data_IF_994803798532
#
_entry.id   IF_994803798532
#
_cell.length_a   1.000
_cell.length_b   1.000
_cell.length_c   1.000
_cell.angle_alpha   90.00
_cell.angle_beta   90.00
_cell.angle_gamma   90.00
#
_symmetry.space_group_name_H-M   'P 1'
#
loop_
_entity.id
_entity.type
_entity.pdbx_description
1 polymer ?
#
# COMPACT_ATOMS: atom_id res chain seq x y z
N UNK A 1 41.81 -11.25 45.66
CA UNK A 1 41.89 -12.63 45.95
C UNK A 1 40.90 -13.12 44.68
N UNK A 2 41.43 -14.17 43.98
CA UNK A 2 40.61 -15.28 42.28
C UNK A 2 40.60 -14.14 41.46
N UNK A 3 41.75 -14.37 40.97
CA UNK A 3 41.94 -14.05 39.08
C UNK A 3 40.87 -14.98 38.37
N UNK A 4 40.16 -14.38 36.86
CA UNK A 4 40.54 -15.43 36.16
C UNK A 4 40.62 -14.25 34.51
N UNK A 5 42.03 -14.50 33.78
CA UNK A 5 41.68 -13.44 32.71
C UNK A 5 41.94 -15.15 31.98
N UNK A 6 41.12 -15.03 31.16
CA UNK A 6 40.88 -15.63 29.63
C UNK A 6 41.52 -15.71 28.70
N UNK A 7 43.01 -15.64 28.19
CA UNK A 7 43.68 -16.13 26.75
C UNK A 7 42.93 -16.52 25.47
N UNK A 8 42.65 -15.52 24.07
CA UNK A 8 41.49 -16.15 23.55
C UNK A 8 43.02 -16.81 22.64
N UNK A 9 43.66 -18.12 22.33
CA UNK A 9 44.05 -18.36 21.14
C UNK A 9 43.58 -18.47 19.83
N UNK A 10 44.69 -17.85 19.14
CA UNK A 10 44.89 -18.00 17.21
C UNK A 10 44.85 -18.98 16.79
N UNK A 11 44.52 -19.51 15.84
CA UNK A 11 44.67 -20.94 15.33
C UNK A 11 45.07 -20.24 14.24
N UNK A 12 46.36 -20.44 13.59
CA UNK A 12 47.99 -20.56 12.73
C UNK A 12 47.42 -22.00 12.23
N UNK A 13 47.14 -21.74 11.00
CA UNK A 13 46.82 -23.00 9.79
C UNK A 13 48.23 -23.19 8.78
N UNK A 14 48.53 -24.26 8.50
CA UNK A 14 50.04 -24.15 8.12
C UNK A 14 50.32 -24.33 6.42
N UNK A 15 51.14 -23.30 5.59
CA UNK A 15 51.43 -23.30 4.43
C UNK A 15 52.32 -24.67 4.48
N UNK A 16 51.89 -25.40 3.06
CA UNK A 16 52.49 -26.23 2.43
C UNK A 16 53.47 -25.60 1.55
N UNK A 17 54.74 -26.04 1.19
CA UNK A 17 56.00 -25.54 0.22
C UNK A 17 56.24 -26.86 -0.26
N UNK A 18 56.43 -27.02 -1.35
CA UNK A 18 56.95 -28.21 -2.21
C UNK A 18 56.81 -27.40 -3.58
N UNK A 19 58.79 -26.91 -3.83
CA UNK A 19 59.00 -26.84 -5.11
C UNK A 19 58.58 -26.49 -6.90
N UNK A 20 59.16 -25.83 -7.35
CA UNK A 20 59.74 -25.22 -8.22
C UNK A 20 60.30 -26.47 -9.36
N UNK A 21 60.84 -26.29 -10.16
CA UNK A 21 60.90 -24.89 -11.42
C UNK A 21 61.21 -25.23 -12.96
N UNK A 22 61.18 -23.44 -13.55
CA UNK A 22 61.91 -23.50 -14.90
C UNK A 22 61.41 -24.19 -16.08
N UNK A 23 61.47 -24.08 -17.78
CA UNK A 23 62.33 -22.86 -18.16
C UNK A 23 61.10 -22.73 -19.81
N UNK A 24 61.17 -21.73 -20.32
CA UNK A 24 61.60 -21.02 -21.74
C UNK A 24 61.35 -22.56 -22.70
N UNK A 25 60.77 -22.15 -24.09
CA UNK A 25 59.87 -21.42 -24.85
C UNK A 25 60.78 -21.46 -26.37
N UNK A 26 60.08 -21.42 -27.39
CA UNK A 26 60.43 -21.40 -28.84
C UNK A 26 60.73 -22.20 -29.86
N UNK A 27 59.72 -22.91 -30.83
CA UNK A 27 59.76 -22.48 -32.38
C UNK A 27 60.91 -23.28 -32.42
N UNK A 28 60.11 -24.20 -34.01
CA UNK A 28 59.78 -24.24 -35.40
C UNK A 28 59.70 -25.24 -35.62
N UNK A 29 58.45 -25.97 -36.24
CA UNK A 29 57.76 -25.16 -37.85
C UNK A 29 57.45 -26.68 -38.47
N UNK A 30 56.31 -26.77 -39.04
CA UNK A 30 55.92 -27.20 -40.47
C UNK A 30 54.17 -26.81 -40.20
N UNK A 31 53.88 -26.07 -42.01
CA UNK A 31 52.95 -25.39 -42.21
C UNK A 31 52.09 -27.51 -43.08
N UNK A 32 50.82 -27.42 -42.32
CA UNK A 32 50.30 -28.58 -43.50
C UNK A 32 48.41 -27.69 -43.27
N UNK A 33 48.29 -26.77 -44.43
CA UNK A 33 46.87 -26.68 -45.26
C UNK A 33 46.14 -28.17 -45.41
N UNK A 34 45.03 -28.15 -45.12
CA UNK A 34 44.05 -28.54 -45.68
C UNK A 34 42.63 -28.78 -45.01
N UNK A 35 42.05 -28.13 -45.67
CA UNK A 35 40.24 -28.72 -45.93
C UNK A 35 39.18 -27.86 -44.58
N UNK A 36 38.60 -27.27 -44.92
CA UNK A 36 37.11 -26.97 -44.22
C UNK A 36 36.56 -28.13 -44.95
N UNK A 37 35.68 -28.72 -43.66
CA UNK A 37 34.47 -29.41 -43.59
C UNK A 37 33.14 -28.80 -42.66
N UNK A 38 32.45 -28.05 -42.58
CA UNK A 38 31.12 -27.59 -41.52
C UNK A 38 30.65 -28.60 -41.49
N UNK A 39 30.77 -28.61 -40.44
CA UNK A 39 29.34 -29.89 -39.40
C UNK A 39 29.11 -28.38 -38.37
N UNK A 40 28.76 -27.29 -38.80
CA UNK A 40 28.19 -26.47 -37.62
C UNK A 40 26.48 -26.83 -37.57
N UNK A 41 26.78 -27.92 -36.52
CA UNK A 41 25.89 -27.57 -35.69
C UNK A 41 26.00 -26.79 -34.66
N UNK A 42 24.38 -25.60 -35.40
CA UNK A 42 24.52 -24.31 -34.60
C UNK A 42 23.37 -25.01 -33.48
N UNK A 43 24.18 -24.96 -31.95
CA UNK A 43 23.35 -24.97 -31.17
C UNK A 43 22.57 -23.34 -31.25
N UNK A 44 21.46 -23.57 -31.69
CA UNK A 44 20.69 -22.13 -31.69
C UNK A 44 20.80 -21.64 -30.53
N UNK A 45 21.63 -20.35 -30.55
CA UNK A 45 21.51 -19.46 -29.37
C UNK A 45 19.86 -19.19 -29.15
N UNK A 46 19.51 -19.85 -27.41
CA UNK A 46 18.21 -19.07 -26.60
C UNK A 46 17.78 -18.00 -26.90
N UNK A 47 17.26 -17.43 -27.92
CA UNK A 47 17.03 -16.10 -28.15
C UNK A 47 15.94 -16.15 -27.39
N UNK A 48 17.33 -14.69 -25.70
CA UNK A 48 16.47 -14.19 -24.94
C UNK A 48 15.17 -13.33 -25.40
N UNK A 49 14.27 -14.35 -25.25
CA UNK A 49 13.42 -13.63 -25.01
C UNK A 49 13.20 -11.93 -25.00
N UNK A 50 12.32 -11.03 -26.18
CA UNK A 50 12.78 -9.73 -26.49
C UNK A 50 12.29 -8.83 -24.64
N UNK A 51 13.30 -8.59 -24.39
CA UNK A 51 13.01 -7.41 -23.12
C UNK A 51 11.82 -6.76 -23.29
N UNK A 52 10.93 -7.72 -22.26
CA UNK A 52 9.35 -7.05 -22.66
C UNK A 52 9.31 -5.81 -21.61
N UNK A 53 8.28 -4.67 -21.84
CA UNK A 53 8.23 -2.99 -21.12
C UNK A 53 7.34 -3.58 -20.47
N UNK A 54 6.61 -4.69 -20.08
CA UNK A 54 4.93 -5.05 -19.60
C UNK A 54 5.05 -6.36 -19.62
N UNK A 55 3.84 -6.49 -18.52
CA UNK A 55 4.31 -7.88 -17.63
C UNK A 55 2.62 -7.82 -17.71
N UNK A 56 1.55 -9.24 -17.92
CA UNK A 56 0.02 -9.31 -17.24
C UNK A 56 0.02 -10.44 -16.06
N UNK A 57 -0.13 -9.67 -14.96
CA UNK A 57 -0.60 -10.32 -13.49
C UNK A 57 -2.00 -10.80 -13.88
N UNK A 58 -2.35 -11.87 -13.83
CA UNK A 58 -3.32 -13.06 -13.74
C UNK A 58 -4.53 -12.84 -12.51
N UNK A 59 -5.16 -12.41 -12.60
CA UNK A 59 -5.88 -12.31 -11.17
C UNK A 59 -6.95 -13.41 -11.17
N UNK A 60 -7.43 -13.89 -10.48
CA UNK A 60 -9.10 -14.87 -9.97
C UNK A 60 -9.97 -14.33 -11.00
N UNK A 61 -11.24 -14.62 -11.38
CA UNK A 61 -12.34 -14.45 -12.05
C UNK A 61 -12.02 -13.86 -13.42
N UNK A 62 -10.53 -14.04 -13.78
CA UNK A 62 -10.27 -13.73 -15.30
C UNK A 62 -9.88 -11.85 -15.00
N UNK A 63 -9.78 -11.02 -14.11
CA UNK A 63 -9.32 -10.05 -14.13
C UNK A 63 -6.99 -10.05 -14.04
N UNK A 64 -7.35 -9.18 -14.31
CA UNK A 64 -5.79 -8.96 -14.67
C UNK A 64 -4.61 -7.15 -14.25
N UNK A 65 -3.78 -7.19 -13.62
CA UNK A 65 -3.02 -6.65 -13.72
C UNK A 65 -2.32 -5.88 -14.46
N UNK A 66 -1.92 -4.90 -15.74
CA UNK A 66 -1.01 -4.77 -16.62
C UNK A 66 0.11 -3.71 -16.28
N UNK A 67 1.40 -4.57 -15.53
CA UNK A 67 2.24 -3.68 -15.65
C UNK A 67 3.03 -3.32 -16.16
N UNK A 68 3.23 -1.85 -16.94
CA UNK A 68 3.95 -1.24 -17.69
C UNK A 68 4.90 -0.73 -17.19
N UNK A 69 6.34 -0.22 -18.38
CA UNK A 69 6.89 0.63 -17.95
C UNK A 69 7.65 0.40 -16.61
N UNK A 70 8.95 -0.48 -17.56
CA UNK A 70 9.78 -1.27 -16.60
C UNK A 70 10.61 -0.41 -16.15
N UNK A 71 11.34 -0.27 -14.66
CA UNK A 71 12.60 0.43 -14.77
C UNK A 71 13.42 0.05 -15.32
N UNK A 72 13.82 -1.53 -15.13
CA UNK A 72 14.77 -1.78 -15.93
C UNK A 72 14.26 -3.06 -16.98
N UNK A 73 13.78 -2.97 -18.15
CA UNK A 73 13.16 -4.08 -19.18
C UNK A 73 14.54 -5.35 -18.99
N UNK A 74 15.11 -5.47 -18.51
CA UNK A 74 16.25 -6.67 -18.60
C UNK A 74 16.45 -7.32 -17.37
N UNK A 75 16.07 -6.95 -16.13
CA UNK A 75 15.96 -7.73 -14.91
C UNK A 75 14.73 -8.59 -15.30
N UNK A 76 15.19 -10.14 -14.61
CA UNK A 76 13.95 -10.93 -14.22
C UNK A 76 12.99 -10.08 -14.15
N UNK A 77 11.64 -11.00 -14.37
CA UNK A 77 10.63 -10.59 -13.93
C UNK A 77 10.50 -10.32 -12.31
N UNK A 78 11.34 -11.03 -11.18
CA UNK A 78 10.83 -11.12 -9.81
C UNK A 78 11.92 -9.92 -9.29
N UNK A 79 12.60 -9.26 -9.74
CA UNK A 79 13.47 -8.43 -10.03
C UNK A 79 12.99 -6.71 -10.76
N UNK A 80 11.88 -6.93 -11.41
CA UNK A 80 11.85 -6.13 -11.96
C UNK A 80 10.68 -5.32 -11.39
N UNK A 81 11.34 -3.82 -11.35
CA UNK A 81 9.85 -2.65 -10.65
C UNK A 81 9.35 -1.91 -12.01
N UNK A 82 8.06 -1.84 -11.79
CA UNK A 82 7.31 -0.48 -12.61
C UNK A 82 6.62 0.33 -12.55
N UNK A 83 6.84 1.28 -13.77
CA UNK A 83 6.51 2.53 -13.12
C UNK A 83 4.58 3.00 -13.05
N UNK A 84 3.97 1.42 -13.93
CA UNK A 84 2.82 1.60 -14.17
C UNK A 84 1.98 0.70 -14.17
N UNK A 85 0.80 0.34 -13.69
CA UNK A 85 -0.32 -0.50 -13.83
C UNK A 85 -1.82 -0.20 -13.74
N UNK A 86 -2.05 -1.13 -15.00
CA UNK A 86 -3.75 -0.36 -15.28
C UNK A 86 -4.49 -2.18 -14.95
N UNK A 87 -5.36 -1.69 -14.16
CA UNK A 87 -6.36 -2.92 -13.71
C UNK A 87 -7.07 -3.17 -15.06
N UNK A 88 -7.43 -4.57 -14.89
CA UNK A 88 -8.53 -5.04 -16.27
C UNK A 88 -9.58 -5.77 -15.45
N UNK A 89 -10.33 -5.45 -15.75
CA UNK A 89 -11.67 -6.25 -15.60
C UNK A 89 -12.18 -7.38 -16.62
N UNK A 90 -12.95 -8.78 -16.09
CA UNK A 90 -12.85 -9.99 -17.30
C UNK A 90 -13.91 -8.48 -17.91
N UNK A 91 -14.79 -7.78 -18.00
CA UNK A 91 -15.52 -7.15 -19.01
C UNK A 91 -14.66 -6.67 -19.90
N UNK A 92 -13.21 -6.24 -19.80
CA UNK A 92 -12.58 -5.45 -20.39
C UNK A 92 -12.63 -4.09 -20.25
N UNK A 93 -13.33 -3.34 -18.95
CA UNK A 93 -13.30 -2.13 -18.90
C UNK A 93 -11.85 -1.88 -17.94
N UNK A 94 -11.01 -0.83 -17.89
CA UNK A 94 -9.56 -0.80 -17.16
C UNK A 94 -9.76 0.61 -16.31
N UNK A 95 -9.00 0.66 -15.94
CA UNK A 95 -8.68 1.75 -14.71
C UNK A 95 -7.08 1.90 -14.32
N UNK A 96 -6.17 3.27 -13.94
CA UNK A 96 -5.13 3.05 -13.75
C UNK A 96 -5.25 3.29 -12.28
N UNK A 97 -4.15 1.72 -11.90
CA UNK A 97 -4.01 1.77 -10.30
C UNK A 97 -2.59 2.74 -10.35
N UNK A 98 -1.65 2.87 -10.98
CA UNK A 98 -0.57 3.94 -10.96
C UNK A 98 0.00 4.56 -12.27
N UNK A 99 -0.11 5.64 -12.63
CA UNK A 99 -0.61 6.65 -11.34
C UNK A 99 -1.32 6.88 -11.89
N UNK A 100 -2.02 7.59 -10.60
CA UNK A 100 -3.42 7.18 -10.15
C UNK A 100 -4.02 8.61 -10.96
N UNK A 101 -5.54 8.17 -11.45
CA UNK A 101 -5.91 9.34 -12.11
C UNK A 101 -6.22 10.83 -11.71
N UNK A 102 -5.54 11.83 -12.17
CA UNK A 102 -4.78 13.30 -11.92
C UNK A 102 -3.25 13.17 -11.17
N UNK A 103 -3.01 12.14 -11.04
CA UNK A 103 -1.34 12.46 -10.71
C UNK A 103 -0.32 12.57 -11.81
N UNK A 104 0.18 13.78 -11.91
CA UNK A 104 1.48 13.90 -12.78
C UNK A 104 2.33 12.86 -12.09
N UNK A 105 2.65 11.99 -13.09
CA UNK A 105 4.03 10.58 -13.20
C UNK A 105 4.80 11.32 -12.15
N UNK A 106 4.99 11.35 -11.06
CA UNK A 106 5.71 11.64 -9.63
C UNK A 106 7.59 11.07 -10.38
N UNK A 107 8.35 11.58 -10.60
CA UNK A 107 9.47 10.31 -11.09
C UNK A 107 9.84 9.42 -10.23
N UNK A 108 9.61 9.22 -9.14
CA UNK A 108 9.70 8.20 -7.94
C UNK A 108 8.69 7.18 -7.92
N UNK A 109 8.00 7.63 -7.95
CA UNK A 109 7.04 5.66 -7.97
C UNK A 109 7.25 4.68 -8.79
N UNK A 110 7.43 3.74 -7.73
CA UNK A 110 7.75 2.16 -8.49
C UNK A 110 6.74 0.90 -7.60
N UNK A 111 6.35 0.07 -8.41
CA UNK A 111 5.67 -1.12 -7.66
C UNK A 111 6.55 -2.36 -8.12
N UNK A 112 6.36 -3.10 -6.85
CA UNK A 112 7.13 -4.03 -6.61
C UNK A 112 6.98 -4.84 -7.87
N UNK A 113 7.44 -6.01 -7.95
CA UNK A 113 7.01 -6.95 -8.99
C UNK A 113 6.11 -7.94 -8.63
N UNK A 114 4.99 -8.25 -9.12
CA UNK A 114 4.00 -8.94 -8.84
C UNK A 114 4.22 -10.19 -8.23
N UNK A 115 3.69 -11.33 -7.22
CA UNK A 115 3.64 -12.40 -6.81
C UNK A 115 2.04 -13.02 -6.48
N UNK A 116 2.32 -14.28 -6.70
CA UNK A 116 0.79 -15.05 -6.77
C UNK A 116 0.68 -15.35 -4.79
N UNK A 117 1.67 -14.87 -4.18
CA UNK A 117 1.44 -14.82 -2.62
C UNK A 117 1.00 -13.43 -2.40
N UNK A 118 0.75 -12.22 -3.30
CA UNK A 118 -0.11 -11.46 -3.18
C UNK A 118 -1.30 -11.32 -3.13
N UNK A 119 -2.13 -12.42 -3.86
CA UNK A 119 -3.26 -12.80 -3.44
C UNK A 119 -4.03 -13.30 -2.71
N UNK A 120 -5.08 -13.20 -2.02
CA UNK A 120 -5.27 -13.68 -1.02
C UNK A 120 -5.89 -15.11 -1.16
N UNK A 121 -5.65 -16.00 0.08
CA UNK A 121 -6.17 -17.40 -0.39
C UNK A 121 -7.89 -17.41 -0.74
N UNK A 122 -8.63 -16.24 -0.89
CA UNK A 122 -10.16 -16.89 -1.58
C UNK A 122 -9.96 -15.99 -2.68
N UNK A 123 -8.59 -15.65 -2.68
CA UNK A 123 -8.51 -14.77 -4.63
C UNK A 123 -9.86 -13.39 -4.84
N UNK A 124 -10.34 -13.22 -3.39
CA UNK A 124 -11.11 -11.83 -3.66
C UNK A 124 -10.36 -10.65 -3.09
N UNK A 125 -8.86 -10.86 -3.04
CA UNK A 125 -8.33 -9.40 -2.72
C UNK A 125 -6.49 -9.42 -3.29
N UNK A 126 -5.83 -8.47 -3.66
CA UNK A 126 -4.35 -8.41 -3.82
C UNK A 126 -3.90 -7.66 -3.73
N UNK A 127 -2.83 -7.49 -2.84
CA UNK A 127 -2.08 -6.21 -1.94
C UNK A 127 -0.64 -5.65 -3.22
N UNK A 128 -0.37 -4.90 -3.26
CA UNK A 128 0.66 -4.13 -4.35
C UNK A 128 1.46 -3.52 -3.95
N UNK A 129 3.03 -3.83 -3.36
CA UNK A 129 3.89 -2.77 -2.97
C UNK A 129 4.17 -1.95 -3.67
N UNK A 130 4.25 -0.88 -3.44
CA UNK A 130 4.74 0.05 -4.34
C UNK A 130 5.99 0.98 -3.55
N UNK A 131 7.13 1.67 -3.67
CA UNK A 131 7.83 2.84 -3.29
C UNK A 131 7.52 4.09 -3.54
N UNK A 132 7.62 4.92 -3.12
CA UNK A 132 7.14 6.58 -3.71
C UNK A 132 8.91 7.21 -3.35
N UNK A 133 9.20 7.36 -4.23
CA UNK A 133 11.06 8.65 -4.04
C UNK A 133 10.47 9.90 -4.24
N UNK A 134 11.19 10.74 -3.72
CA UNK A 134 11.01 12.35 -4.06
C UNK A 134 12.19 13.05 -2.96
N UNK A 135 12.46 14.13 -3.01
CA UNK A 135 13.51 15.27 -2.75
C UNK A 135 12.55 15.54 -1.12
N UNK A 136 12.63 15.55 -0.17
CA UNK A 136 11.97 16.34 0.96
C UNK A 136 12.84 17.53 1.55
N UNK A 137 12.19 18.76 1.65
CA UNK A 137 12.89 20.01 2.54
C UNK A 137 13.11 19.73 3.56
N UNK A 138 14.61 19.83 4.17
CA UNK A 138 15.12 19.30 5.64
C UNK A 138 14.92 20.94 6.26
N UNK A 139 14.06 22.18 5.55
CA UNK A 139 13.84 23.41 6.15
C UNK A 139 15.20 24.45 5.61
N UNK A 140 14.62 25.48 5.76
CA UNK A 140 14.54 27.08 4.99
C UNK A 140 16.77 27.14 4.90
N UNK A 141 17.10 26.99 3.87
CA UNK A 141 18.71 26.99 3.80
C UNK A 141 19.11 25.69 3.93
N UNK A 142 18.53 24.60 3.82
CA UNK A 142 18.94 23.04 3.86
C UNK A 142 19.01 23.14 2.53
N UNK A 143 19.83 21.43 2.41
CA UNK A 143 19.99 21.04 1.26
C UNK A 143 18.45 19.66 1.77
N UNK A 144 18.27 19.91 0.24
CA UNK A 144 17.13 19.10 0.11
C UNK A 144 17.46 17.65 0.32
N UNK A 145 17.11 16.54 0.92
CA UNK A 145 17.07 15.30 0.94
C UNK A 145 16.12 14.30 -0.03
N UNK A 146 17.00 13.22 -0.27
CA UNK A 146 15.84 12.31 -1.23
C UNK A 146 15.29 10.81 -0.05
N UNK A 147 14.32 11.10 -0.20
CA UNK A 147 13.20 10.46 0.66
C UNK A 147 12.43 9.19 -0.33
N UNK A 148 12.45 8.21 0.48
CA UNK A 148 11.76 7.25 -0.16
C UNK A 148 10.61 6.16 0.83
N UNK A 149 9.66 6.16 0.51
CA UNK A 149 8.42 5.51 1.50
C UNK A 149 7.78 4.60 0.91
N UNK A 150 7.50 3.18 1.08
CA UNK A 150 7.10 2.38 0.97
C UNK A 150 5.19 2.22 1.38
N UNK A 151 4.61 1.88 0.36
CA UNK A 151 3.10 2.05 0.68
C UNK A 151 2.93 0.43 0.31
N UNK A 152 1.75 0.18 0.49
CA UNK A 152 0.78 -1.33 0.04
C UNK A 152 -0.48 -1.03 -0.32
N UNK A 153 -1.16 -1.06 -1.57
CA UNK A 153 -2.72 -1.19 -1.84
C UNK A 153 -3.36 -2.14 -1.63
N UNK A 154 -4.58 -2.34 -0.78
CA UNK A 154 -5.04 -3.56 -0.82
C UNK A 154 -6.00 -3.58 -1.68
N UNK A 155 -6.49 -4.23 -2.33
CA UNK A 155 -7.69 -3.98 -3.95
C UNK A 155 -8.27 -5.33 -3.59
N UNK A 156 -9.90 -5.40 -3.73
CA UNK A 156 -10.94 -5.60 -4.15
C UNK A 156 -11.09 -6.22 -5.72
N UNK A 157 -10.78 -7.30 -6.10
CA UNK A 157 -9.98 -8.06 -7.00
C UNK A 157 -11.53 -7.59 -7.90
N UNK A 158 -12.93 -7.75 -7.42
CA UNK A 158 -14.35 -7.99 -8.01
C UNK A 158 -14.39 -6.57 -8.27
N UNK A 159 -14.08 -5.53 -7.56
CA UNK A 159 -14.82 -4.15 -7.91
C UNK A 159 -13.78 -3.09 -8.01
N UNK A 160 -12.29 -4.11 -7.67
CA UNK A 160 -11.23 -2.56 -8.02
C UNK A 160 -11.09 -1.45 -6.95
N UNK A 161 -11.67 -1.81 -6.10
CA UNK A 161 -11.83 -0.43 -5.27
C UNK A 161 -10.59 -1.08 -4.49
N UNK A 162 -9.66 -0.53 -3.94
CA UNK A 162 -8.70 0.08 -3.20
C UNK A 162 -8.85 0.25 -2.00
N UNK A 163 -9.28 -0.97 -0.75
CA UNK A 163 -9.51 -0.34 0.38
C UNK A 163 -8.92 -0.14 1.48
N UNK A 164 -7.46 0.14 1.17
CA UNK A 164 -6.83 0.84 2.13
C UNK A 164 -5.59 1.21 1.59
N UNK A 165 -4.37 2.03 1.74
CA UNK A 165 -3.09 2.20 0.81
C UNK A 165 -2.60 2.43 2.40
N UNK A 166 -1.69 2.07 3.00
CA UNK A 166 -1.10 1.80 4.09
C UNK A 166 0.60 1.74 3.51
N UNK A 167 1.08 2.41 4.82
CA UNK A 167 2.81 1.99 5.01
C UNK A 167 3.26 1.94 6.11
N UNK A 168 4.73 1.19 5.88
CA UNK A 168 5.06 0.74 7.37
C UNK A 168 4.93 -0.29 7.35
N UNK A 169 5.31 -1.08 8.90
CA UNK A 169 4.99 -2.59 9.08
C UNK A 169 4.17 -3.03 8.39
N UNK A 170 2.61 -3.22 8.56
CA UNK A 170 1.47 -3.68 7.98
C UNK A 170 1.56 -3.97 6.54
N UNK A 171 2.63 -3.32 5.31
CA UNK A 171 2.58 -3.78 4.18
C UNK A 171 3.84 -5.21 4.41
N UNK A 172 4.61 -5.63 5.02
CA UNK A 172 5.30 -6.75 5.61
C UNK A 172 4.37 -7.70 5.90
N UNK A 173 3.34 -7.86 6.47
CA UNK A 173 2.64 -8.96 6.95
C UNK A 173 2.17 -10.13 6.55
N UNK A 174 1.38 -9.68 5.34
CA UNK A 174 1.40 -11.34 4.56
C UNK A 174 0.25 -11.91 4.66
N UNK A 175 -0.48 -12.61 4.12
CA UNK A 175 -1.90 -13.50 4.05
C UNK A 175 -1.28 -14.79 5.02
N UNK A 176 -2.14 -14.63 5.79
CA UNK A 176 -1.76 -16.35 6.62
C UNK A 176 -2.44 -17.41 5.91
N UNK A 177 -1.33 -18.19 6.26
CA UNK A 177 -1.80 -19.85 5.93
C UNK A 177 -3.08 -20.31 6.21
N UNK A 178 -3.93 -20.99 5.50
CA UNK A 178 -5.13 -21.75 6.16
C UNK A 178 -6.74 -20.90 6.44
N UNK A 179 -6.46 -19.53 6.27
CA UNK A 179 -6.84 -18.61 6.52
C UNK A 179 -7.38 -17.68 4.87
N UNK A 180 -8.94 -17.64 5.27
CA UNK A 180 -8.89 -17.28 3.52
C UNK A 180 -8.85 -15.77 3.02
N UNK A 181 -9.04 -15.20 3.90
CA UNK A 181 -8.39 -13.24 3.88
C UNK A 181 -8.55 -12.83 5.18
N UNK A 182 -7.15 -13.06 5.87
CA UNK A 182 -6.45 -12.53 6.90
C UNK A 182 -5.15 -12.12 6.67
N UNK A 183 -4.74 -10.66 6.49
CA UNK A 183 -3.78 -9.88 6.22
C UNK A 183 -3.04 -9.85 7.68
N UNK A 184 -1.71 -10.61 8.02
CA UNK A 184 -1.06 -10.23 9.53
C UNK A 184 -2.51 -11.03 10.26
N UNK A 185 -2.41 -9.91 11.38
CA UNK A 185 -3.16 -10.46 12.53
C UNK A 185 -4.81 -9.29 11.95
N UNK A 186 -5.54 -9.82 13.01
CA UNK A 186 -7.30 -9.55 12.60
C UNK A 186 -6.99 -7.89 12.63
N UNK A 187 -6.46 -7.13 13.56
CA UNK A 187 -6.39 -5.37 13.46
C UNK A 187 -5.97 -5.08 12.00
N UNK A 188 -4.82 -5.78 11.68
CA UNK A 188 -4.11 -5.53 10.53
C UNK A 188 -4.99 -6.05 9.11
N UNK A 189 -5.88 -6.94 9.34
CA UNK A 189 -6.72 -7.41 8.48
C UNK A 189 -8.22 -6.23 8.46
N UNK A 190 -8.82 -5.80 9.72
CA UNK A 190 -9.34 -4.46 9.61
C UNK A 190 -9.38 -3.75 9.01
N UNK A 191 -7.81 -3.04 9.14
CA UNK A 191 -7.09 -1.92 8.72
C UNK A 191 -7.08 -2.18 7.25
N UNK A 192 -6.83 -3.17 6.49
CA UNK A 192 -6.35 -3.10 5.20
C UNK A 192 -7.61 -3.56 4.77
N UNK A 193 -8.69 -4.42 4.90
CA UNK A 193 -9.80 -4.47 4.14
C UNK A 193 -11.19 -4.25 4.72
N UNK A 194 -10.97 -3.48 5.44
CA UNK A 194 -12.49 -3.25 6.34
C UNK A 194 -12.40 -1.70 6.72
N UNK A 195 -11.84 -1.33 7.96
CA UNK A 195 -11.97 0.20 8.24
C UNK A 195 -11.60 1.20 7.44
N UNK A 196 -10.68 1.27 6.42
CA UNK A 196 -10.34 1.97 6.00
C UNK A 196 -10.82 2.20 4.13
N UNK A 197 -11.60 1.32 4.26
CA UNK A 197 -12.35 1.03 2.93
C UNK A 197 -13.27 2.31 2.68
N UNK A 198 -12.81 3.33 1.77
CA UNK A 198 -14.03 4.59 1.20
C UNK A 198 -15.26 4.41 1.46
N UNK A 199 -15.95 4.72 1.67
CA UNK A 199 -17.73 5.16 1.42
C UNK A 199 -18.00 6.41 1.37
N UNK A 200 -19.09 7.04 0.71
CA UNK A 200 -19.51 8.08 0.42
C UNK A 200 -19.93 8.53 2.59
N UNK A 201 -20.64 7.95 2.89
CA UNK A 201 -20.88 8.75 4.32
C UNK A 201 -19.74 9.08 5.34
N UNK A 202 -18.71 7.78 4.81
CA UNK A 202 -17.52 8.26 5.86
C UNK A 202 -17.14 9.76 5.03
N UNK A 203 -16.75 9.61 4.19
CA UNK A 203 -16.06 11.17 3.20
C UNK A 203 -16.79 12.33 3.60
N UNK A 204 -18.42 12.31 3.35
CA UNK A 204 -19.33 13.75 3.73
C UNK A 204 -19.20 14.20 5.15
N UNK A 205 -19.21 12.72 6.03
CA UNK A 205 -19.07 13.11 7.42
C UNK A 205 -17.78 13.61 7.97
N UNK A 206 -16.59 13.69 7.34
CA UNK A 206 -15.32 14.39 7.51
C UNK A 206 -15.45 16.00 7.07
N UNK A 207 -16.19 15.62 5.64
CA UNK A 207 -16.20 17.15 4.70
C UNK A 207 -17.28 17.77 5.87
N UNK A 208 -18.74 17.46 6.24
CA UNK A 208 -19.27 18.18 7.01
C UNK A 208 -18.19 18.69 8.52
N UNK A 209 -17.62 17.83 9.72
CA UNK A 209 -16.66 18.06 10.17
C UNK A 209 -15.61 19.48 10.19
N UNK A 210 -15.72 19.62 8.85
CA UNK A 210 -14.94 20.98 7.96
C UNK A 210 -13.86 20.56 7.56
N UNK A 211 -13.14 19.35 7.01
CA UNK A 211 -11.74 18.89 6.92
C UNK A 211 -11.90 18.98 5.22
N UNK A 212 -11.36 19.40 4.55
CA UNK A 212 -10.64 19.61 3.06
C UNK A 212 -11.18 18.67 1.96
N UNK A 213 -12.18 18.75 1.53
CA UNK A 213 -12.70 17.75 0.31
C UNK A 213 -11.51 17.13 -0.52
N UNK A 214 -11.15 17.98 -1.00
CA UNK A 214 -10.02 17.61 -1.59
C UNK A 214 -8.71 16.39 -1.24
N UNK A 215 -8.22 16.97 0.09
CA UNK A 215 -7.18 15.76 0.68
C UNK A 215 -8.34 14.56 1.11
N UNK A 216 -9.16 14.78 1.77
CA UNK A 216 -9.95 13.41 1.90
C UNK A 216 -9.83 12.64 0.44
N UNK A 217 -10.40 12.78 -0.32
CA UNK A 217 -10.55 12.11 -1.63
C UNK A 217 -9.24 11.59 -2.27
N UNK A 218 -8.29 12.57 -2.42
CA UNK A 218 -6.62 12.33 -2.46
C UNK A 218 -6.31 11.05 -1.49
N UNK A 219 -6.80 10.99 -0.04
CA UNK A 219 -6.41 10.01 0.47
C UNK A 219 -6.95 8.92 0.55
N UNK A 220 -8.40 8.87 -0.03
CA UNK A 220 -8.97 7.82 -0.39
C UNK A 220 -8.49 7.14 -2.36
N UNK A 221 -7.63 7.44 -2.34
CA UNK A 221 -7.40 7.35 -3.39
C UNK A 221 -8.21 7.68 -4.79
N UNK A 222 -8.64 8.61 -4.96
CA UNK A 222 -9.26 9.60 -5.77
C UNK A 222 -10.88 9.22 -5.66
N UNK A 223 -11.57 10.20 -6.15
CA UNK A 223 -12.80 10.27 -6.39
C UNK A 223 -13.60 9.08 -7.27
N UNK A 224 -12.99 8.31 -8.27
CA UNK A 224 -13.37 7.10 -9.11
C UNK A 224 -12.72 5.77 -8.21
N UNK A 225 -11.67 5.68 -7.27
CA UNK A 225 -11.64 4.73 -6.13
C UNK A 225 -13.11 4.81 -5.32
N UNK A 226 -13.29 6.13 -4.76
CA UNK A 226 -14.45 5.97 -3.85
C UNK A 226 -15.73 5.66 -4.31
N UNK A 227 -16.24 5.32 -6.02
CA UNK A 227 -16.96 4.96 -6.47
C UNK A 227 -17.02 3.69 -6.97
N UNK A 228 -15.88 3.05 -6.59
CA UNK A 228 -15.78 1.49 -6.88
C UNK A 228 -15.68 0.77 -5.43
N UNK A 229 -15.36 1.41 -4.53
CA UNK A 229 -15.72 1.35 -3.13
C UNK A 229 -17.32 0.92 -2.50
N UNK A 230 -17.70 2.16 -2.79
CA UNK A 230 -19.14 2.31 -2.68
C UNK A 230 -20.19 2.86 -3.68
N UNK A 231 -20.22 2.10 -4.30
CA UNK A 231 -21.04 2.50 -5.91
C UNK A 231 -22.34 3.35 -5.49
N UNK A 232 -22.82 4.32 -6.57
CA UNK A 232 -23.83 5.04 -6.63
C UNK A 232 -25.35 4.15 -6.08
N UNK A 233 -26.06 4.49 -5.29
CA UNK A 233 -27.11 3.44 -5.57
C UNK A 233 -28.28 5.05 -4.69
N UNK A 234 -29.49 4.41 -4.61
CA UNK A 234 -30.86 4.99 -4.18
C UNK A 234 -30.40 5.30 -2.50
N UNK A 235 -29.61 4.56 -1.89
CA UNK A 235 -29.20 4.74 -0.23
C UNK A 235 -28.17 5.89 -0.09
N UNK A 236 -27.08 6.36 -1.02
CA UNK A 236 -26.18 7.30 -1.34
C UNK A 236 -25.94 8.11 -2.10
N UNK A 237 -27.03 8.25 -3.02
CA UNK A 237 -27.06 8.73 -3.82
C UNK A 237 -27.18 10.70 -3.75
N UNK A 238 -27.98 10.62 -2.69
CA UNK A 238 -27.84 12.51 -2.05
C UNK A 238 -26.26 12.81 -1.41
N UNK A 239 -25.98 11.56 -0.55
CA UNK A 239 -24.40 12.22 -0.41
C UNK A 239 -23.56 12.31 -1.30
N UNK A 240 -23.73 11.29 -2.13
CA UNK A 240 -22.70 11.74 -3.44
C UNK A 240 -22.50 13.46 -4.05
N UNK A 241 -24.26 13.73 -4.20
CA UNK A 241 -24.63 15.37 -4.96
C UNK A 241 -23.80 16.08 -3.55
N UNK A 242 -24.50 15.90 -2.23
CA UNK A 242 -23.19 16.94 -1.43
C UNK A 242 -21.73 16.52 -1.98
N UNK A 243 -21.18 15.41 -1.43
CA UNK A 243 -19.62 15.49 -1.82
C UNK A 243 -19.57 15.89 -3.19
N UNK A 244 -19.89 16.13 -4.18
CA UNK A 244 -20.02 16.72 -5.68
C UNK A 244 -20.07 17.94 -5.04
N UNK A 245 -20.63 18.66 -4.65
CA UNK A 245 -20.90 20.10 -4.39
C UNK A 245 -20.52 20.97 -3.31
N UNK A 246 -19.29 20.09 -2.62
CA UNK A 246 -18.39 20.60 -1.52
C UNK A 246 -17.14 20.35 -2.13
N UNK A 247 -16.57 19.80 -3.22
CA UNK A 247 -15.38 19.09 -4.17
C UNK A 247 -15.53 20.38 -5.42
N UNK A 248 -16.62 21.19 -5.68
CA UNK A 248 -16.79 21.78 -6.90
C UNK A 248 -16.51 23.38 -5.85
N UNK A 249 -16.79 23.46 -4.97
CA UNK A 249 -16.98 24.25 -4.06
C UNK A 249 -15.27 24.89 -3.46
N UNK A 250 -14.43 23.74 -3.57
CA UNK A 250 -13.17 23.16 -3.34
C UNK A 250 -12.22 23.74 -4.20
N UNK A 251 -12.81 24.09 -5.48
CA UNK A 251 -11.94 23.90 -6.48
C UNK A 251 -11.83 22.16 -7.49
N UNK A 252 -12.34 21.57 -6.69
CA UNK A 252 -11.72 20.05 -7.13
C UNK A 252 -13.05 19.70 -8.62
N UNK A 253 -12.58 20.45 -9.60
CA UNK A 253 -13.92 20.41 -10.51
C UNK A 253 -13.81 18.27 -11.01
N UNK A 254 -12.38 18.42 -11.24
CA UNK A 254 -11.97 17.35 -12.14
C UNK A 254 -13.44 16.14 -11.46
N UNK A 255 -12.85 15.80 -9.60
CA UNK A 255 -13.31 15.01 -8.67
C UNK A 255 -15.46 15.21 -8.91
N UNK A 256 -15.30 16.21 -8.87
CA UNK A 256 -16.66 16.11 -8.84
C UNK A 256 -17.50 16.27 -9.90
N UNK A 257 -16.54 16.41 -11.35
CA UNK A 257 -17.29 15.59 -12.41
C UNK A 257 -17.42 14.38 -12.85
N UNK A 258 -16.47 13.36 -11.90
CA UNK A 258 -16.19 11.79 -11.96
C UNK A 258 -17.34 11.47 -11.41
N UNK A 259 -17.96 12.29 -10.23
CA UNK A 259 -19.09 12.15 -9.12
C UNK A 259 -20.32 12.21 -9.86
N UNK A 260 -20.39 13.32 -10.60
CA UNK A 260 -21.75 13.76 -11.24
C UNK A 260 -21.88 12.98 -13.10
N UNK A 261 -20.68 12.57 -13.47
CA UNK A 261 -21.21 10.90 -14.26
C UNK A 261 -21.67 10.45 -13.93
N UNK A 262 -21.37 9.66 -12.98
CA UNK A 262 -21.52 8.40 -12.20
C UNK A 262 -23.42 8.36 -11.99
N UNK A 263 -23.56 9.85 -11.10
CA UNK A 263 -24.84 9.80 -10.60
C UNK A 263 -25.92 9.91 -11.73
N UNK A 264 -24.96 10.21 -13.04
CA UNK A 264 -25.88 10.35 -14.19
C UNK A 264 -25.78 8.86 -14.81
N UNK A 265 -25.30 7.79 -15.03
CA UNK A 265 -25.37 6.80 -15.35
C UNK A 265 -25.96 5.60 -14.28
N UNK A 266 -25.95 5.94 -13.43
CA UNK A 266 -26.67 4.88 -12.07
C UNK A 266 -28.54 5.22 -12.47
N UNK A 267 -28.86 6.79 -13.15
CA UNK A 267 -30.29 6.67 -13.48
C UNK A 267 -30.94 5.48 -14.08
N UNK A 268 -30.32 4.84 -15.09
CA UNK A 268 -30.52 3.63 -15.90
C UNK A 268 -30.13 2.00 -15.48
N UNK A 269 -30.40 1.77 -14.51
CA UNK A 269 -30.07 0.77 -13.68
C UNK A 269 -31.22 0.48 -12.35
N UNK A 270 -32.01 -0.84 -12.37
CA UNK A 270 -32.77 -0.99 -11.61
C UNK A 270 -32.34 -2.58 -10.55
N UNK A 271 -31.64 -2.13 -9.65
CA UNK A 271 -31.47 -2.63 -8.06
C UNK A 271 -30.03 -3.31 -8.72
N UNK A 272 -29.28 -3.34 -7.11
CA UNK A 272 -29.92 -4.19 -5.90
C UNK A 272 -29.10 -3.62 -4.55
N UNK A 273 -30.17 -3.79 -3.39
CA UNK A 273 -29.93 -3.57 -1.89
C UNK A 273 -29.07 -4.05 -1.31
N UNK A 274 -28.02 -3.53 -0.30
CA UNK A 274 -27.79 -3.85 0.83
C UNK A 274 -28.59 -2.52 1.70
N UNK A 275 -29.12 -3.31 3.22
CA UNK A 275 -29.46 -2.64 3.93
C UNK A 275 -28.37 -1.38 4.63
N UNK A 276 -28.74 -0.68 5.51
CA UNK A 276 -27.52 0.38 6.16
C UNK A 276 -27.39 0.30 7.46
N UNK A 277 -26.67 -0.44 8.30
CA UNK A 277 -25.67 0.03 9.93
C UNK A 277 -26.06 1.22 9.93
N UNK A 278 -26.57 1.91 10.93
CA UNK A 278 -26.87 3.23 11.76
C UNK A 278 -25.82 3.68 12.28
N UNK A 279 -25.15 4.06 12.69
CA UNK A 279 -24.19 5.17 13.72
C UNK A 279 -23.29 6.12 13.79
N UNK A 280 -22.89 6.74 14.61
CA UNK A 280 -24.00 7.44 15.00
C UNK A 280 -22.56 8.97 15.73
N UNK A 281 -23.44 10.18 16.01
CA UNK A 281 -22.69 10.83 15.79
C UNK A 281 -21.53 10.99 17.67
N UNK A 282 -20.44 10.93 17.00
CA UNK A 282 -19.19 11.45 17.96
C UNK A 282 -19.14 12.55 18.39
N UNK A 283 -18.83 12.52 20.49
CA UNK A 283 -18.46 13.66 21.28
C UNK A 283 -17.37 14.34 20.95
N UNK A 284 -16.45 15.45 21.19
CA UNK A 284 -15.16 15.44 20.97
C UNK A 284 -14.90 15.64 22.59
N UNK A 285 -13.90 15.20 22.91
CA UNK A 285 -13.00 14.99 24.63
C UNK A 285 -11.33 15.66 24.14
N UNK A 286 -10.90 16.14 25.54
CA UNK A 286 -9.70 16.14 25.56
C UNK A 286 -8.76 14.86 26.33
N UNK A 287 -7.96 14.77 26.11
CA UNK A 287 -6.64 13.89 27.29
C UNK A 287 -6.50 14.64 28.25
N UNK A 288 -7.10 13.86 29.44
CA UNK A 288 -6.55 14.78 30.36
C UNK A 288 -5.49 14.46 31.83
N UNK A 289 -5.25 12.71 31.09
CA UNK A 289 -4.15 11.93 31.67
C UNK A 289 -2.78 13.23 31.16
N UNK A 290 -1.58 13.17 31.82
CA UNK A 290 -0.76 13.50 31.71
C UNK A 290 -0.08 12.76 30.19
N UNK A 291 -0.25 11.24 30.58
CA UNK A 291 -0.21 9.87 29.35
C UNK A 291 -1.24 9.12 29.37
N UNK A 292 -2.01 9.32 28.28
CA UNK A 292 -3.09 8.25 28.47
C UNK A 292 -2.30 6.98 27.12
N UNK A 293 -2.29 5.84 27.37
CA UNK A 293 -2.22 4.79 26.88
C UNK A 293 -2.95 4.38 25.74
N UNK A 294 -3.25 4.15 24.72
CA UNK A 294 -4.09 3.48 23.37
C UNK A 294 -4.18 1.80 23.44
N UNK A 295 -5.43 1.63 23.55
CA UNK A 295 -5.44 0.40 23.73
C UNK A 295 -5.66 -0.76 22.06
N UNK A 296 -5.94 -1.68 21.88
CA UNK A 296 -6.59 -2.27 20.49
C UNK A 296 -7.30 -2.90 20.49
N UNK A 297 -7.50 -3.21 21.98
CA UNK A 297 -8.81 -3.78 22.59
C UNK A 297 -9.56 -3.09 23.78
N UNK A 298 -10.51 -2.83 24.41
CA UNK A 298 -11.11 -2.07 25.50
C UNK A 298 -10.60 -2.92 26.26
N UNK A 299 -9.43 -3.11 26.93
CA UNK A 299 -8.84 -4.11 28.12
C UNK A 299 -7.37 -4.19 28.50
N UNK A 300 -7.41 -4.15 29.38
CA UNK A 300 -5.44 -3.80 30.16
C UNK A 300 -4.70 -4.81 29.08
N UNK A 301 -4.96 -6.03 28.92
CA UNK A 301 -3.87 -6.95 28.21
C UNK A 301 -3.71 -6.31 26.84
N UNK A 302 -4.44 -5.11 25.81
CA UNK A 302 -4.23 -5.00 24.80
C UNK A 302 -3.52 -3.65 24.82
N UNK A 303 -2.64 -3.39 26.02
CA UNK A 303 -2.45 -2.01 25.61
C UNK A 303 -0.92 -1.81 24.24
N UNK A 304 -1.42 -0.75 23.74
CA UNK A 304 -0.01 -0.85 23.01
C UNK A 304 0.53 0.28 23.11
N UNK A 305 1.80 0.77 22.00
CA UNK A 305 2.86 1.22 22.31
C UNK A 305 2.51 3.08 22.14
N UNK A 306 1.42 3.39 21.16
CA UNK A 306 0.99 4.52 21.29
C UNK A 306 0.44 4.82 22.42
N UNK A 307 0.54 6.56 22.75
CA UNK A 307 -0.12 7.33 23.69
C UNK A 307 -0.22 8.51 22.94
N UNK A 308 -1.26 9.15 23.77
CA UNK A 308 -1.83 10.54 23.91
C UNK A 308 -1.12 11.07 24.90
N UNK A 309 -1.04 12.51 24.84
CA UNK A 309 -0.86 13.41 25.98
C UNK A 309 -1.53 14.31 26.30
N UNK A 310 -1.42 15.19 27.47
CA UNK A 310 -2.42 16.16 27.91
C UNK A 310 -2.88 16.85 26.60
N UNK A 311 -4.03 17.50 26.64
CA UNK A 311 -4.43 18.63 25.52
C UNK A 311 -4.68 17.97 24.12
N UNK A 312 -3.89 16.42 24.39
CA UNK A 312 -4.61 16.35 22.56
C UNK A 312 -6.37 15.76 22.65
N UNK A 313 -6.51 16.30 21.58
CA UNK A 313 -8.07 16.51 21.35
C UNK A 313 -8.50 14.85 20.53
N UNK A 314 -9.13 14.56 21.25
CA UNK A 314 -10.00 13.46 20.23
C UNK A 314 -10.92 13.22 20.56
N UNK A 315 -12.07 12.31 18.61
CA UNK A 315 -13.57 12.60 18.74
C UNK A 315 -13.66 10.91 19.45
N UNK A 316 -14.78 10.81 20.39
CA UNK A 316 -14.97 9.40 20.93
C UNK A 316 -16.27 9.44 19.79
N UNK A 317 -15.94 8.29 19.32
CA UNK A 317 -16.62 7.11 17.91
C UNK A 317 -17.96 6.86 19.36
N UNK A 318 -17.13 5.79 19.93
CA UNK A 318 -18.08 4.97 20.98
C UNK A 318 -17.55 4.76 22.58
N UNK A 319 -18.37 4.82 23.68
CA UNK A 319 -18.31 4.56 24.97
C UNK A 319 -19.28 2.84 25.25
N UNK A 320 -18.42 1.54 24.95
CA UNK A 320 -18.72 0.35 25.72
C UNK A 320 -17.45 -0.58 24.97
N UNK A 321 -16.70 -1.03 25.94
CA UNK A 321 -18.06 -1.13 27.05
C UNK A 321 -17.28 -0.06 28.45
N UNK A 322 -18.12 -0.24 29.61
CA UNK A 322 -17.90 0.51 30.31
C UNK A 322 -16.48 0.90 31.41
N UNK A 323 -16.13 2.31 31.16
CA UNK A 323 -15.11 2.81 31.41
C UNK A 323 -13.41 2.62 29.75
N UNK A 324 -14.31 2.29 28.97
CA UNK A 324 -13.55 2.60 27.76
C UNK A 324 -14.45 3.41 26.65
N UNK A 325 -13.61 4.22 25.95
CA UNK A 325 -14.15 4.96 25.04
C UNK A 325 -13.30 4.66 23.49
N UNK A 326 -14.34 4.17 22.37
CA UNK A 326 -12.98 3.97 20.99
C UNK A 326 -12.87 5.40 20.49
N UNK A 327 -11.67 6.16 20.31
CA UNK A 327 -11.34 7.41 20.10
C UNK A 327 -10.70 7.69 18.77
N UNK A 328 -10.95 8.43 17.93
CA UNK A 328 -9.97 8.93 16.76
C UNK A 328 -9.22 10.11 16.99
N UNK A 329 -7.94 9.72 17.08
CA UNK A 329 -6.74 11.15 16.65
C UNK A 329 -6.50 11.23 16.03
N UNK A 330 -6.38 12.94 15.50
CA UNK A 330 -5.73 12.86 14.30
C UNK A 330 -4.60 13.53 14.64
N UNK A 331 -2.96 13.54 14.34
CA UNK A 331 -1.88 14.21 14.45
C UNK A 331 -1.76 15.10 13.60
N UNK A 332 -1.03 15.62 13.74
CA UNK A 332 -0.17 17.26 13.28
C UNK A 332 -0.05 16.51 11.39
N UNK A 333 -0.56 15.59 10.82
CA UNK A 333 -0.46 15.69 9.68
C UNK A 333 -1.54 15.17 9.34
N UNK A 334 -2.59 15.12 9.66
CA UNK A 334 -4.00 14.99 8.83
C UNK A 334 -4.14 12.91 9.25
N UNK A 335 -2.88 12.21 9.79
CA UNK A 335 -3.47 11.02 10.06
C UNK A 335 -4.39 10.42 10.78
N UNK A 336 -5.26 9.88 10.78
CA UNK A 336 -6.46 9.19 11.96
C UNK A 336 -5.40 7.87 13.03
N UNK A 337 -5.93 7.72 13.88
CA UNK A 337 -5.24 6.65 14.73
C UNK A 337 -6.45 6.52 15.65
N UNK A 338 -6.62 5.46 15.37
CA UNK A 338 -8.24 4.63 15.77
C UNK A 338 -7.69 3.91 17.40
N UNK A 339 -8.16 4.13 18.50
CA UNK A 339 -7.45 3.44 19.16
C UNK A 339 -8.59 3.41 20.79
N UNK A 340 -8.23 2.47 21.83
CA UNK A 340 -9.52 2.41 22.92
C UNK A 340 -8.83 3.33 23.76
N UNK A 341 -9.40 4.32 24.57
CA UNK A 341 -8.33 4.87 25.75
C UNK A 341 -9.55 4.23 26.89
N UNK A 342 -8.88 4.92 28.04
CA UNK A 342 -9.97 4.90 29.25
C UNK A 342 -10.98 6.01 29.59
N UNK A 343 -11.76 5.92 29.61
CA UNK A 343 -12.96 7.27 30.04
C UNK A 343 -11.86 8.25 31.11
N UNK A 344 -11.83 7.90 32.33
CA UNK A 344 -10.67 8.48 33.19
C UNK A 344 -10.00 8.85 32.39
N UNK A 345 -9.39 8.82 31.36
CA UNK A 345 -8.00 9.51 30.70
C UNK A 345 -8.50 10.87 29.88
N UNK A 346 -9.96 11.27 29.96
CA UNK A 346 -10.66 12.06 29.12
C UNK A 346 -11.13 13.10 29.78
N UNK A 347 -10.97 14.13 29.53
CA UNK A 347 -12.21 14.69 29.80
C UNK A 347 -13.04 15.55 28.61
N UNK A 348 -14.21 15.05 29.06
CA UNK A 348 -15.45 15.09 27.89
C UNK A 348 -16.23 16.29 28.36
N UNK A 349 -16.37 17.00 27.12
CA UNK A 349 -16.76 18.84 27.06
C UNK A 349 -18.57 18.27 26.74
N UNK A 350 -19.17 18.90 28.06
CA UNK A 350 -20.19 18.73 28.17
C UNK A 350 -21.15 19.16 26.44
#
# INVERSE_FOLDING_TARGET
>A
MKNAIFRFRKASVSLVEICSPCTQALRIGVAIATALLLTGGAVAPALAAAPSSTFRFALPGGAAILYGNAANPQAPLPQRAWKQAVFYFPTGATFSLLPRAGDRAAGGTQMEPPSDSNISPSGHYVVIGRIESGSVSSGPGQPESDSSREYCSAIEIRTGCITADQTGEICGAGWQAGQRAQWGTDDQTDLMLRSDRPSASRLLHFISAGQPPRALVDGDSGADNLLRCDPPSSANREIYRRIAASLRAAGAHSDAGVIDAALSSADGGTADKPTPTAMETGHRAIVSARKASLYTAPDDAHASQAYLVRNDAVTILKQSPAGWAYVDYVNGSGKHLLRWIKVDQLAIKP
#
